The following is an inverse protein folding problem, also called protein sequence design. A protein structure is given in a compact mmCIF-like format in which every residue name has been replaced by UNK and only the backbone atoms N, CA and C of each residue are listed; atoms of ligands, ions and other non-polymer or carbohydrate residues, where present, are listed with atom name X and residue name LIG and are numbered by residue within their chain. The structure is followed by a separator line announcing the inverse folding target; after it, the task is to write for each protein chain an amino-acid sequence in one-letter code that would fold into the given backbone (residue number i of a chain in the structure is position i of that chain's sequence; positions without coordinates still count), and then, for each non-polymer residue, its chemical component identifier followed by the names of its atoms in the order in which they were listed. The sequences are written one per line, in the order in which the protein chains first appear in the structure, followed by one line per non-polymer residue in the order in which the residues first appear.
data_IF_350200563032
#
_entry.id   IF_350200563032
#
_cell.length_a   1.000
_cell.length_b   1.000
_cell.length_c   1.000
_cell.angle_alpha   90.00
_cell.angle_beta   90.00
_cell.angle_gamma   90.00
#
_symmetry.space_group_name_H-M   'P 1'
#
loop_
_entity.id
_entity.type
_entity.pdbx_description
1 polymer ?
#
# COMPACT_ATOMS: atom_id res chain seq x y z
N UNK A 1 14.80 -24.50 13.12
CA UNK A 1 14.06 -23.79 11.86
C UNK A 1 13.43 -22.24 12.09
N UNK A 2 13.85 -21.64 10.86
CA UNK A 2 13.51 -20.14 11.11
C UNK A 2 12.55 -19.96 10.60
N UNK A 3 11.53 -19.57 11.31
CA UNK A 3 9.88 -19.65 10.89
C UNK A 3 9.82 -18.48 9.99
N UNK A 4 10.93 -17.47 10.30
CA UNK A 4 10.22 -15.76 9.41
C UNK A 4 10.99 -16.40 7.92
N UNK A 5 11.43 -16.96 7.47
CA UNK A 5 12.07 -17.48 6.17
C UNK A 5 10.95 -18.89 5.45
N UNK A 6 10.24 -19.03 5.74
CA UNK A 6 9.71 -20.03 5.47
C UNK A 6 8.59 -19.14 4.45
N UNK A 7 8.76 -20.27 3.04
CA UNK A 7 7.68 -19.65 1.94
C UNK A 7 6.50 -20.30 1.78
N UNK A 8 5.18 -19.66 1.69
CA UNK A 8 3.97 -20.66 1.41
C UNK A 8 4.13 -21.93 0.87
N UNK A 9 5.01 -21.92 -0.30
CA UNK A 9 4.63 -23.33 -0.76
C UNK A 9 5.04 -24.37 0.07
N UNK A 10 6.06 -24.25 0.49
CA UNK A 10 7.14 -25.14 1.61
C UNK A 10 6.08 -25.73 2.80
N UNK A 11 4.89 -24.87 3.38
CA UNK A 11 4.43 -25.49 4.12
C UNK A 11 2.91 -26.06 3.54
N UNK A 12 3.60 -27.48 3.62
CA UNK A 12 2.59 -29.05 3.23
C UNK A 12 2.32 -29.85 4.91
N UNK A 13 1.40 -30.20 4.85
CA UNK A 13 1.09 -31.17 6.20
C UNK A 13 0.99 -32.50 4.88
N UNK A 14 0.85 -32.70 3.88
CA UNK A 14 1.05 -34.20 3.15
C UNK A 14 2.00 -33.76 1.67
N UNK A 15 2.78 -35.09 2.16
CA UNK A 15 3.21 -34.73 0.48
C UNK A 15 2.05 -34.81 -0.88
N UNK A 16 2.61 -33.71 -1.87
CA UNK A 16 1.98 -33.61 -2.91
C UNK A 16 2.92 -34.01 -4.46
N UNK A 17 3.52 -34.45 -3.96
CA UNK A 17 4.48 -35.14 -5.42
C UNK A 17 3.75 -36.43 -6.05
N UNK A 18 3.10 -35.77 -7.23
CA UNK A 18 2.34 -36.62 -8.23
C UNK A 18 3.08 -37.49 -8.44
N UNK A 19 5.10 -37.78 -8.78
CA UNK A 19 5.59 -38.81 -9.22
C UNK A 19 5.60 -40.11 -7.93
N UNK A 20 5.75 -39.20 -6.68
CA UNK A 20 5.64 -40.35 -5.64
C UNK A 20 4.68 -41.04 -5.16
N UNK A 21 3.88 -40.48 -5.64
CA UNK A 21 2.07 -40.08 -5.12
C UNK A 21 2.24 -41.78 -6.38
N UNK A 22 2.16 -41.37 -7.42
CA UNK A 22 1.92 -42.69 -8.98
C UNK A 22 2.41 -43.42 -8.66
N UNK A 23 3.43 -43.12 -7.67
CA UNK A 23 4.91 -44.29 -7.36
C UNK A 23 4.89 -46.09 -6.59
N UNK A 24 3.86 -44.94 -5.79
CA UNK A 24 3.24 -46.03 -4.44
C UNK A 24 1.70 -46.24 -4.66
N UNK A 25 1.20 -45.96 -5.25
CA UNK A 25 -0.16 -46.80 -6.40
C UNK A 25 0.32 -47.99 -7.22
N UNK A 26 1.20 -47.48 -7.89
CA UNK A 26 1.62 -48.71 -8.72
C UNK A 26 1.72 -49.91 -8.24
N UNK A 27 2.67 -49.62 -6.82
CA UNK A 27 3.20 -50.84 -5.88
C UNK A 27 2.74 -51.02 -5.41
N UNK A 28 1.47 -50.49 -4.76
CA UNK A 28 0.89 -51.38 -3.94
C UNK A 28 -0.86 -52.45 -4.75
N UNK A 29 -0.64 -51.86 -6.01
CA UNK A 29 -1.46 -52.46 -6.69
C UNK A 29 -1.03 -53.96 -7.32
N UNK A 30 0.12 -53.50 -7.85
CA UNK A 30 1.03 -54.94 -8.47
C UNK A 30 1.62 -55.80 -7.26
N UNK A 31 1.51 -55.25 -5.83
CA UNK A 31 1.16 -56.13 -5.04
C UNK A 31 0.26 -56.83 -4.34
N UNK A 32 -1.00 -56.24 -4.87
CA UNK A 32 -1.73 -57.08 -4.39
C UNK A 32 -2.81 -57.85 -5.59
N UNK A 33 -2.69 -57.67 -6.70
CA UNK A 33 -2.65 -58.07 -8.20
C UNK A 33 -1.27 -59.34 -8.58
N UNK A 34 -0.40 -59.36 -7.93
CA UNK A 34 0.75 -59.87 -8.22
C UNK A 34 1.52 -60.42 -9.66
N UNK A 35 0.88 -59.04 -10.54
CA UNK A 35 1.65 -58.58 -11.65
C UNK A 35 2.10 -57.30 -11.88
N UNK A 36 2.95 -57.22 -12.77
CA UNK A 36 3.70 -55.93 -12.76
C UNK A 36 2.88 -55.46 -14.11
N UNK A 37 2.57 -53.56 -13.94
CA UNK A 37 1.86 -52.80 -15.03
C UNK A 37 2.81 -52.56 -16.33
N UNK A 38 2.61 -52.45 -17.18
CA UNK A 38 2.97 -51.89 -18.40
C UNK A 38 2.69 -50.31 -18.20
N UNK A 39 3.21 -49.42 -19.10
CA UNK A 39 2.75 -48.19 -19.26
C UNK A 39 1.26 -48.37 -19.92
N UNK A 40 1.00 -48.75 -20.82
CA UNK A 40 -0.05 -48.92 -21.45
C UNK A 40 -1.27 -50.26 -21.29
N UNK A 41 -1.00 -50.37 -20.20
CA UNK A 41 -2.11 -51.40 -19.29
C UNK A 41 -3.16 -50.02 -19.50
N UNK A 42 -4.62 -50.94 -19.23
CA UNK A 42 -5.67 -50.07 -19.03
C UNK A 42 -5.98 -49.78 -17.31
N UNK A 43 -5.51 -50.85 -16.54
CA UNK A 43 -5.17 -50.41 -15.31
C UNK A 43 -4.25 -49.52 -14.83
N UNK A 44 -3.07 -49.21 -15.42
CA UNK A 44 -1.85 -48.02 -15.55
C UNK A 44 -2.82 -46.66 -16.12
N UNK A 45 -3.58 -46.50 -16.59
CA UNK A 45 -4.28 -45.66 -17.10
C UNK A 45 -5.14 -45.30 -15.94
N UNK A 46 -6.04 -45.86 -15.84
CA UNK A 46 -6.79 -45.85 -14.81
C UNK A 46 -5.94 -45.28 -13.08
N UNK A 47 -4.93 -45.84 -12.59
CA UNK A 47 -4.05 -45.93 -11.61
C UNK A 47 -3.66 -44.00 -11.78
N UNK A 48 -2.81 -43.48 -13.30
CA UNK A 48 -2.68 -42.52 -13.54
C UNK A 48 -3.61 -41.58 -13.43
N UNK A 49 -5.36 -41.80 -13.52
CA UNK A 49 -6.37 -40.90 -13.29
C UNK A 49 -6.66 -40.70 -11.19
N UNK A 50 -6.52 -41.86 -10.63
CA UNK A 50 -6.58 -41.76 -9.36
C UNK A 50 -5.72 -41.30 -8.69
N UNK A 51 -4.31 -41.23 -9.35
CA UNK A 51 -3.07 -40.59 -8.40
C UNK A 51 -3.31 -39.08 -8.41
N UNK A 52 -3.28 -39.06 -9.89
CA UNK A 52 -3.55 -37.19 -10.45
C UNK A 52 -4.79 -36.98 -9.01
N UNK A 53 -6.30 -37.43 -9.61
CA UNK A 53 -6.74 -36.53 -8.31
C UNK A 53 -6.55 -37.00 -6.85
N UNK A 54 -5.89 -37.97 -6.40
CA UNK A 54 -4.88 -37.64 -5.04
C UNK A 54 -4.14 -36.56 -4.64
N UNK A 55 -3.45 -35.92 -6.06
CA UNK A 55 -2.43 -35.03 -5.95
C UNK A 55 -3.20 -34.09 -5.50
N UNK A 56 -4.22 -33.88 -6.46
CA UNK A 56 -5.14 -32.49 -6.46
C UNK A 56 -5.73 -32.82 -5.58
N UNK A 57 -5.96 -33.33 -4.24
CA UNK A 57 -6.69 -33.57 -3.40
C UNK A 57 -5.82 -33.25 -2.15
N UNK A 58 -4.92 -33.96 -2.28
CA UNK A 58 -3.22 -33.40 -1.67
C UNK A 58 -2.80 -31.77 -1.59
N UNK A 59 -2.84 -31.61 -2.59
CA UNK A 59 -2.79 -30.07 -3.01
C UNK A 59 -3.70 -29.29 -2.14
N UNK A 60 -5.30 -29.59 -2.27
CA UNK A 60 -6.09 -28.49 -1.61
C UNK A 60 -6.09 -28.77 -0.40
N UNK A 61 -5.75 -30.22 0.21
CA UNK A 61 -5.46 -29.88 1.83
C UNK A 61 -4.54 -29.12 2.41
N UNK A 62 -3.52 -29.23 1.34
CA UNK A 62 -2.01 -28.37 1.89
C UNK A 62 -2.48 -26.61 1.76
N UNK A 63 -3.03 -26.67 1.00
CA UNK A 63 -3.81 -24.86 0.82
C UNK A 63 -4.90 -24.71 1.95
N UNK A 64 -5.53 -25.35 2.26
CA UNK A 64 -6.83 -25.54 3.29
C UNK A 64 -5.99 -24.87 4.67
N UNK A 65 -4.64 -25.84 4.88
CA UNK A 65 -3.76 -25.79 6.14
C UNK A 65 -3.28 -24.19 5.95
N UNK A 66 -2.63 -23.97 5.08
CA UNK A 66 -2.13 -22.54 4.28
C UNK A 66 -2.83 -21.38 4.75
N UNK A 67 -4.28 -21.69 5.03
CA UNK A 67 -5.01 -20.55 4.95
C UNK A 67 -5.56 -20.39 6.52
N UNK A 68 -5.22 -20.98 7.14
CA UNK A 68 -5.29 -21.13 8.74
C UNK A 68 -4.59 -20.02 9.45
N UNK A 69 -3.38 -19.98 8.46
CA UNK A 69 -2.19 -19.18 9.15
C UNK A 69 -2.36 -17.71 8.29
N UNK A 70 -2.60 -16.79 9.40
CA UNK A 70 -2.92 -15.06 8.91
C UNK A 70 -1.60 -14.89 7.82
N UNK A 71 -0.51 -15.65 8.26
CA UNK A 71 0.55 -15.04 6.96
C UNK A 71 0.34 -15.35 5.92
N UNK A 72 -0.16 -16.87 5.74
CA UNK A 72 -0.32 -17.42 4.07
C UNK A 72 -2.03 -17.30 3.86
N UNK A 73 -3.02 -16.93 4.81
CA UNK A 73 -4.09 -16.59 4.29
C UNK A 73 -4.31 -15.00 2.83
N UNK A 74 -5.38 -15.48 2.57
CA UNK A 74 -5.86 -14.71 1.14
C UNK A 74 -7.66 -14.76 1.26
N UNK A 75 -8.19 -13.74 0.63
CA UNK A 75 -9.16 -13.09 0.39
C UNK A 75 -9.99 -13.29 1.77
N UNK A 76 -11.41 -14.23 1.93
CA UNK A 76 -12.30 -14.50 2.96
C UNK A 76 -11.43 -15.24 4.11
N UNK A 77 -10.42 -16.32 3.76
CA UNK A 77 -10.28 -16.97 4.83
C UNK A 77 -9.44 -16.18 5.92
N UNK A 78 -8.53 -14.80 5.22
CA UNK A 78 -8.14 -13.75 5.59
C UNK A 78 -8.63 -13.27 7.01
N UNK A 79 -9.93 -12.63 6.35
CA UNK A 79 -10.83 -11.76 7.07
C UNK A 79 -11.27 -12.87 7.71
N UNK A 80 -11.52 -13.86 8.35
CA UNK A 80 -11.98 -14.92 9.50
C UNK A 80 -10.42 -14.90 10.08
N UNK A 81 -9.50 -14.84 9.71
CA UNK A 81 -8.17 -14.71 10.99
C UNK A 81 -8.29 -13.28 11.68
N UNK A 82 -8.59 -12.35 10.79
CA UNK A 82 -8.59 -10.92 11.25
C UNK A 82 -9.82 -10.63 12.26
N UNK A 83 -11.14 -11.59 11.87
CA UNK A 83 -11.76 -11.65 13.01
C UNK A 83 -11.89 -12.03 13.95
N UNK A 84 -11.04 -13.44 14.37
CA UNK A 84 -10.40 -14.10 15.50
C UNK A 84 -9.89 -12.68 16.85
N UNK A 85 -9.24 -11.96 16.24
CA UNK A 85 -8.79 -10.51 16.71
C UNK A 85 -9.38 -9.53 16.55
N UNK A 86 -10.00 -9.42 16.00
CA UNK A 86 -11.28 -7.86 16.72
C UNK A 86 -10.60 -7.17 15.34
N UNK A 87 -9.97 -7.29 14.17
CA UNK A 87 -9.60 -6.68 13.35
C UNK A 87 -9.83 -6.64 11.86
N UNK A 88 -11.30 -6.31 11.61
CA UNK A 88 -11.85 -6.39 10.06
C UNK A 88 -11.28 -5.60 9.22
N UNK A 89 -11.44 -6.03 7.61
CA UNK A 89 -10.99 -5.43 7.37
C UNK A 89 -11.41 -3.85 6.94
N UNK A 90 -10.43 -3.37 6.40
CA UNK A 90 -10.65 -1.51 6.35
C UNK A 90 -11.62 -1.46 4.95
N UNK A 91 -12.69 -0.74 5.33
CA UNK A 91 -13.50 -0.54 3.67
C UNK A 91 -12.97 0.63 3.36
N UNK A 92 -12.97 0.77 2.05
CA UNK A 92 -13.02 2.07 1.39
C UNK A 92 -13.15 3.37 1.92
N UNK A 93 -12.72 4.53 1.48
CA UNK A 93 -12.84 5.49 2.00
C UNK A 93 -12.62 6.43 1.19
N UNK A 94 -13.39 7.88 1.25
CA UNK A 94 -13.30 8.79 0.19
C UNK A 94 -12.51 9.25 0.78
N UNK A 95 -11.55 10.66 -0.30
CA UNK A 95 -10.50 11.66 -0.79
C UNK A 95 -11.38 13.08 0.38
N UNK A 96 -10.34 13.09 0.93
CA UNK A 96 -10.48 14.32 1.82
C UNK A 96 -9.48 15.61 1.29
N UNK A 97 -10.36 16.96 1.70
CA UNK A 97 -9.56 17.84 1.58
C UNK A 97 -9.79 18.79 1.60
N UNK A 98 -9.38 20.25 1.87
CA UNK A 98 -10.09 21.62 2.52
C UNK A 98 -10.69 22.63 1.61
N UNK A 99 -11.86 22.67 1.92
CA UNK A 99 -12.55 23.87 0.80
C UNK A 99 -12.89 25.47 1.75
N UNK A 100 -12.15 26.35 0.78
CA UNK A 100 -12.29 27.96 1.35
C UNK A 100 -13.00 28.13 0.61
N UNK A 101 -14.63 28.64 1.34
CA UNK A 101 -15.64 29.36 1.02
C UNK A 101 -14.87 30.98 1.32
N UNK A 102 -15.53 31.97 0.37
CA UNK A 102 -15.26 33.66 0.81
C UNK A 102 -16.52 34.42 0.44
N UNK A 103 -16.79 35.62 0.99
CA UNK A 103 -18.13 35.86 0.30
C UNK A 103 -18.01 37.32 0.37
N UNK A 104 -18.07 38.42 0.25
CA UNK A 104 -18.64 40.03 0.51
C UNK A 104 -19.54 40.22 1.32
N UNK A 105 -19.48 40.58 2.46
CA UNK A 105 -20.44 40.62 3.27
C UNK A 105 -20.18 41.87 3.71
N UNK A 106 -21.44 42.79 4.04
CA UNK A 106 -21.60 44.18 4.83
C UNK A 106 -22.40 43.92 5.98
N UNK A 107 -22.55 45.07 6.94
CA UNK A 107 -22.90 45.22 8.35
C UNK A 107 -23.16 43.50 9.15
N UNK A 108 -24.35 43.67 9.32
CA UNK A 108 -24.85 42.56 10.23
C UNK A 108 -25.30 41.13 9.02
N UNK A 109 -24.81 41.41 7.93
CA UNK A 109 -24.96 40.06 7.02
C UNK A 109 -24.09 38.36 7.36
N UNK A 110 -24.48 37.78 6.97
CA UNK A 110 -24.09 36.41 7.52
C UNK A 110 -24.46 35.06 6.51
N UNK A 111 -23.67 34.28 5.76
CA UNK A 111 -24.00 33.58 5.24
C UNK A 111 -23.49 32.23 5.76
N UNK A 112 -24.88 31.23 6.23
CA UNK A 112 -24.20 29.95 6.64
C UNK A 112 -23.45 28.63 5.82
N UNK A 113 -22.55 28.16 5.88
CA UNK A 113 -22.25 27.07 5.16
C UNK A 113 -22.24 25.80 5.99
N UNK A 114 -23.96 25.09 5.71
CA UNK A 114 -24.33 24.16 6.28
C UNK A 114 -23.27 22.81 5.83
N UNK A 115 -23.17 21.78 7.15
CA UNK A 115 -22.70 20.68 6.56
C UNK A 115 -23.37 19.93 5.28
N UNK A 116 -22.57 19.30 4.53
CA UNK A 116 -23.38 18.47 3.68
C UNK A 116 -23.44 19.42 2.34
N UNK A 117 -22.60 20.94 2.32
CA UNK A 117 -22.63 21.27 0.94
C UNK A 117 -21.55 20.88 -0.08
N UNK A 118 -21.97 20.86 -1.15
CA UNK A 118 -21.75 20.25 -2.18
C UNK A 118 -20.91 21.40 -3.49
N UNK A 119 -19.78 21.03 -3.43
CA UNK A 119 -18.96 21.17 -4.31
C UNK A 119 -18.19 20.57 -5.31
N UNK A 120 -18.47 20.87 -6.54
CA UNK A 120 -17.87 19.99 -7.79
C UNK A 120 -16.61 20.28 -8.63
N UNK A 121 -16.20 19.02 -9.09
CA UNK A 121 -14.67 19.30 -9.25
C UNK A 121 -14.68 18.44 -10.64
N UNK A 122 -15.13 18.73 -12.12
CA UNK A 122 -14.94 17.88 -13.14
C UNK A 122 -16.57 17.19 -12.96
N UNK A 123 -16.74 15.65 -12.99
CA UNK A 123 -17.34 14.93 -12.18
C UNK A 123 -17.59 14.24 -11.39
N UNK A 124 -16.70 14.70 -10.28
CA UNK A 124 -16.42 14.82 -8.92
C UNK A 124 -16.82 15.22 -8.15
N UNK A 125 -17.99 14.79 -7.00
CA UNK A 125 -18.30 15.75 -6.04
C UNK A 125 -17.74 15.92 -4.62
N UNK A 126 -17.64 17.09 -3.87
CA UNK A 126 -17.32 16.90 -2.43
C UNK A 126 -18.31 17.17 -1.83
N UNK A 127 -18.72 16.88 -0.41
CA UNK A 127 -19.60 17.51 0.89
C UNK A 127 -18.64 18.33 1.34
N UNK A 128 -19.17 19.04 2.15
CA UNK A 128 -18.69 19.80 3.74
C UNK A 128 -19.41 18.38 4.69
N UNK A 129 -18.29 18.39 5.42
CA UNK A 129 -18.38 17.64 6.71
C UNK A 129 -18.64 18.02 7.98
N UNK A 130 -18.41 19.49 8.42
CA UNK A 130 -18.71 20.29 9.28
C UNK A 130 -19.61 21.19 8.76
N UNK A 131 -20.60 22.51 9.25
CA UNK A 131 -21.21 23.59 8.74
C UNK A 131 -19.93 24.73 9.46
N UNK A 132 -19.83 26.38 8.78
CA UNK A 132 -19.24 27.28 8.84
C UNK A 132 -20.55 28.46 8.72
N UNK A 133 -20.09 29.49 9.35
CA UNK A 133 -20.58 30.58 9.36
C UNK A 133 -19.34 31.87 8.58
N UNK A 134 -20.00 32.28 7.80
CA UNK A 134 -19.01 33.29 7.19
C UNK A 134 -19.93 34.74 7.15
N UNK A 135 -19.24 35.59 7.99
CA UNK A 135 -19.63 37.06 8.59
C UNK A 135 -19.20 38.77 7.93
N UNK A 136 -19.63 39.33 7.84
CA UNK A 136 -18.81 40.30 7.90
C UNK A 136 -17.30 40.97 8.30
N UNK A 137 -17.19 40.55 9.74
CA UNK A 137 -15.68 40.45 10.51
C UNK A 137 -14.80 38.87 9.82
N UNK A 138 -15.17 38.37 9.16
CA UNK A 138 -15.01 36.68 8.86
C UNK A 138 -15.80 36.27 7.57
N UNK A 139 -15.30 37.41 6.35
CA UNK A 139 -15.70 36.79 5.03
C UNK A 139 -15.05 35.62 4.55
N UNK A 140 -14.65 34.75 4.77
CA UNK A 140 -13.47 33.67 4.81
C UNK A 140 -13.56 32.75 5.98
N UNK A 141 -14.01 31.23 5.22
CA UNK A 141 -13.74 30.08 6.60
C UNK A 141 -13.13 29.26 5.57
N UNK A 142 -12.86 28.10 6.26
CA UNK A 142 -12.08 26.39 5.85
C UNK A 142 -13.06 26.04 6.15
N UNK A 143 -13.18 24.83 5.77
CA UNK A 143 -14.24 23.63 5.59
C UNK A 143 -13.63 22.29 5.40
N UNK A 144 -13.32 21.21 6.09
CA UNK A 144 -13.30 20.07 5.75
C UNK A 144 -14.69 19.23 4.89
N UNK A 145 -14.21 18.87 3.65
CA UNK A 145 -15.16 18.49 3.23
C UNK A 145 -14.36 16.50 2.45
N UNK A 146 -15.54 16.12 2.15
CA UNK A 146 -15.05 14.86 1.70
C UNK A 146 -15.69 14.46 0.32
N UNK A 147 -14.94 13.39 -0.39
CA UNK A 147 -15.72 12.80 -1.83
C UNK A 147 -16.93 12.46 -2.03
N UNK A 148 -17.60 12.74 -2.52
CA UNK A 148 -19.51 11.48 -2.55
C UNK A 148 -18.96 10.15 -2.76
N UNK A 149 -18.14 9.83 -3.52
CA UNK A 149 -17.44 8.81 -4.24
C UNK A 149 -16.33 7.98 -3.15
N UNK A 150 -16.58 6.98 -2.18
CA UNK A 150 -15.41 6.29 -1.90
C UNK A 150 -14.48 5.58 -2.67
N UNK A 151 -13.33 5.52 -2.44
CA UNK A 151 -11.98 5.25 -3.35
C UNK A 151 -11.48 6.15 -4.03
N UNK A 152 -10.64 5.71 -4.90
CA UNK A 152 -9.28 6.59 -5.09
C UNK A 152 -9.87 7.97 -6.28
N UNK A 153 -10.92 7.77 -6.46
CA UNK A 153 -11.35 8.77 -7.88
C UNK A 153 -11.37 9.60 -7.55
N UNK A 154 -11.66 10.33 -6.14
CA UNK A 154 -11.45 11.77 -5.53
C UNK A 154 -10.10 12.22 -5.31
N UNK A 155 -9.16 11.07 -5.61
CA UNK A 155 -7.71 12.10 -4.89
C UNK A 155 -6.77 12.93 -6.34
N UNK A 156 -6.61 13.63 -5.84
CA UNK A 156 -5.28 14.17 -6.59
C UNK A 156 -5.80 15.95 -7.44
N UNK A 157 -6.81 16.51 -7.06
CA UNK A 157 -7.38 17.65 -7.25
C UNK A 157 -6.27 18.43 -7.10
N UNK A 158 -5.87 19.56 -7.25
CA UNK A 158 -4.70 20.22 -7.08
C UNK A 158 -5.83 21.21 -6.54
N UNK A 159 -4.84 22.12 -5.98
CA UNK A 159 -5.48 23.67 -5.39
C UNK A 159 -6.17 24.29 -6.01
N UNK A 160 -7.68 25.02 -5.85
CA UNK A 160 -8.09 25.47 -6.92
C UNK A 160 -9.23 24.98 -8.11
N UNK A 161 -9.11 23.58 -7.90
CA UNK A 161 -9.30 22.51 -9.00
C UNK A 161 -11.25 22.25 -8.80
N UNK A 162 -11.46 22.31 -6.91
CA UNK A 162 -12.58 21.52 -6.73
C UNK A 162 -13.37 23.08 -6.21
N UNK A 163 -14.32 23.76 -7.46
CA UNK A 163 -14.55 25.49 -7.59
C UNK A 163 -15.63 25.59 -8.09
N UNK A 164 -17.27 24.35 -8.11
CA UNK A 164 -17.97 24.86 -8.87
C UNK A 164 -19.11 24.23 -7.76
N UNK A 165 -19.33 25.25 -6.97
CA UNK A 165 -20.96 25.12 -5.79
C UNK A 165 -21.89 24.41 -6.64
N UNK A 166 -22.58 23.31 -5.97
CA UNK A 166 -23.62 22.39 -7.24
C UNK A 166 -24.99 23.37 -6.60
N UNK A 167 -24.85 23.95 -5.48
CA UNK A 167 -26.28 25.02 -5.23
C UNK A 167 -25.68 26.19 -4.15
N UNK A 168 -26.48 27.45 -5.01
CA UNK A 168 -26.12 28.57 -4.23
C UNK A 168 -26.96 29.12 -2.91
N UNK A 169 -25.83 29.64 -2.32
CA UNK A 169 -25.70 29.37 -0.63
C UNK A 169 -26.51 30.64 0.07
N UNK A 170 -26.34 31.59 -0.91
CA UNK A 170 -27.34 33.21 -0.67
C UNK A 170 -28.10 33.55 -1.57
N UNK A 171 -29.39 34.05 -1.56
CA UNK A 171 -30.08 34.20 -2.43
C UNK A 171 -29.64 35.49 -3.82
N UNK A 172 -29.02 36.00 -3.04
CA UNK A 172 -28.21 37.47 -3.59
C UNK A 172 -26.68 37.69 -3.64
N UNK A 173 -26.33 37.27 -2.29
CA UNK A 173 -24.80 36.71 -2.46
C UNK A 173 -24.30 35.66 -3.33
N UNK A 174 -22.93 36.41 -3.84
CA UNK A 174 -22.35 35.31 -4.21
C UNK A 174 -21.60 34.89 -3.85
N UNK A 175 -21.22 33.42 -3.30
CA UNK A 175 -20.02 32.78 -2.59
C UNK A 175 -18.96 31.95 -3.29
N UNK A 176 -17.37 32.34 -3.72
CA UNK A 176 -16.48 31.79 -4.15
C UNK A 176 -16.16 30.24 -3.29
N UNK A 177 -15.81 29.43 -3.62
CA UNK A 177 -15.30 28.33 -3.00
C UNK A 177 -14.28 28.51 -4.06
N UNK A 178 -13.13 26.92 -3.31
CA UNK A 178 -11.98 26.37 -3.71
C UNK A 178 -11.29 25.72 -2.85
N UNK A 179 -10.91 24.37 -3.21
CA UNK A 179 -10.26 23.60 -2.32
C UNK A 179 -8.55 24.69 -2.02
N UNK A 180 -8.18 24.33 -0.81
CA UNK A 180 -7.11 24.86 -0.37
C UNK A 180 -5.78 23.77 -0.04
N UNK A 181 -6.37 22.59 -0.04
CA UNK A 181 -5.45 21.46 -0.10
C UNK A 181 -5.56 20.39 -1.32
N UNK A 182 -4.63 19.88 -1.59
CA UNK A 182 -4.79 18.86 -2.70
C UNK A 182 -5.51 17.63 -2.58
N UNK A 183 -6.63 16.77 -2.92
CA UNK A 183 -7.55 16.54 -2.29
C UNK A 183 -6.73 14.58 -2.30
N UNK A 184 -7.23 13.80 -1.27
CA UNK A 184 -6.13 12.94 -0.81
C UNK A 184 -6.66 11.74 -0.29
N UNK A 185 -6.06 11.02 -0.11
CA UNK A 185 -6.80 10.15 1.59
C UNK A 185 -7.56 8.93 0.48
N UNK A 186 -8.22 9.64 0.01
CA UNK A 186 -9.33 8.31 -1.02
C UNK A 186 -8.85 6.91 -1.61
N UNK A 187 -9.37 5.54 -1.07
CA UNK A 187 -8.49 4.05 -1.21
C UNK A 187 -9.91 3.10 -1.19
N UNK A 188 -9.23 2.40 -2.23
CA UNK A 188 -10.61 1.40 -2.36
C UNK A 188 -10.30 0.68 -0.71
N UNK A 189 -10.94 -0.42 -0.97
CA UNK A 189 -11.06 -1.49 0.09
C UNK A 189 -9.63 -1.98 0.35
N UNK A 190 -9.34 -2.24 1.58
CA UNK A 190 -8.03 -3.07 1.53
C UNK A 190 -7.19 -4.36 1.20
N UNK A 191 -6.34 -3.83 0.81
CA UNK A 191 -5.56 -5.45 0.10
C UNK A 191 -5.14 -6.53 0.89
N UNK A 192 -4.80 -7.50 0.80
CA UNK A 192 -4.69 -8.27 1.41
C UNK A 192 -3.13 -8.12 2.05
N UNK A 193 -2.55 -7.91 1.72
CA UNK A 193 -0.81 -7.44 2.20
C UNK A 193 -1.34 -6.31 3.53
N UNK A 194 -1.62 -5.67 2.97
CA UNK A 194 -1.90 -4.28 3.64
C UNK A 194 -2.84 -4.85 5.01
N UNK A 195 -3.71 -5.91 5.20
CA UNK A 195 -4.85 -6.13 5.67
C UNK A 195 -3.98 -7.39 6.66
N UNK A 196 -2.91 -8.55 6.37
CA UNK A 196 -2.74 -9.05 6.45
C UNK A 196 -1.48 -8.89 7.41
N UNK A 197 -0.97 -7.73 7.97
CA UNK A 197 0.31 -6.46 8.48
C UNK A 197 -0.52 -6.55 9.43
N UNK A 198 -1.77 -6.01 9.57
CA UNK A 198 -2.68 -5.14 10.19
C UNK A 198 -3.23 -6.54 11.52
N UNK A 199 -3.37 -7.96 10.75
CA UNK A 199 -4.21 -8.90 11.85
C UNK A 199 -2.58 -9.46 12.56
N UNK A 200 -1.17 -9.27 12.15
CA UNK A 200 -0.39 -9.58 12.04
C UNK A 200 0.31 -9.17 13.53
N UNK A 201 0.18 -7.50 13.61
CA UNK A 201 0.32 -6.71 14.67
C UNK A 201 -0.84 -6.65 15.24
N UNK A 202 -2.18 -7.07 14.91
CA UNK A 202 -3.40 -7.28 16.20
C UNK A 202 -2.99 -6.99 17.95
N UNK A 203 -2.07 -8.67 17.95
CA UNK A 203 -1.60 -9.03 19.28
C UNK A 203 -0.79 -7.43 20.14
N UNK A 204 0.28 -7.25 19.44
CA UNK A 204 0.97 -5.83 20.11
C UNK A 204 -0.20 -4.92 20.20
N UNK A 205 -1.39 -4.58 19.72
CA UNK A 205 -2.36 -3.58 20.06
C UNK A 205 -2.90 -3.94 21.47
N UNK A 206 -2.84 -5.00 22.08
CA UNK A 206 -3.48 -5.24 23.45
C UNK A 206 -2.24 -4.81 24.31
N UNK A 207 -1.17 -4.74 24.01
CA UNK A 207 0.03 -4.03 25.32
C UNK A 207 -0.25 -2.57 25.53
N UNK A 208 -0.52 -2.45 27.28
CA UNK A 208 0.06 -0.84 27.75
C UNK A 208 1.30 -0.82 27.82
N UNK A 209 1.96 -1.33 27.13
CA UNK A 209 3.21 -0.59 27.59
C UNK A 209 3.58 0.83 25.99
N UNK A 210 2.78 0.22 25.32
CA UNK A 210 3.16 0.93 23.80
C UNK A 210 4.55 0.97 23.24
N UNK A 211 4.66 -0.51 23.02
CA UNK A 211 5.53 -0.98 22.32
C UNK A 211 5.55 -0.51 20.79
N UNK A 212 6.34 0.10 19.69
CA UNK A 212 6.41 0.40 18.57
C UNK A 212 5.41 -0.33 17.56
N UNK A 213 5.43 -1.92 17.86
CA UNK A 213 3.61 -2.21 16.95
C UNK A 213 2.68 -2.31 17.53
N UNK A 214 2.47 -1.66 18.63
CA UNK A 214 1.25 -1.13 18.82
C UNK A 214 0.77 0.28 18.34
N UNK A 215 1.86 1.22 18.09
CA UNK A 215 1.80 2.46 17.15
C UNK A 215 1.44 2.33 15.94
N UNK A 216 2.33 1.53 14.93
CA UNK A 216 2.14 0.89 13.71
C UNK A 216 0.83 0.49 13.79
N UNK A 217 0.47 -0.68 14.83
CA UNK A 217 -1.17 -1.12 14.40
C UNK A 217 -2.01 -0.28 14.63
N UNK A 218 -1.93 1.15 15.20
CA UNK A 218 -3.45 2.08 15.12
C UNK A 218 -3.01 2.90 14.27
N UNK A 219 -2.01 3.46 13.79
CA UNK A 219 -1.56 4.21 12.24
C UNK A 219 -2.44 3.57 11.42
N UNK A 220 -1.90 2.13 10.83
CA UNK A 220 -2.63 1.50 9.46
C UNK A 220 -4.13 1.16 10.06
N UNK A 221 -4.61 0.88 11.32
CA UNK A 221 -6.03 0.63 11.51
C UNK A 221 -6.98 2.23 11.33
N UNK A 222 -6.36 3.35 11.74
CA UNK A 222 -6.73 4.60 11.17
C UNK A 222 -7.26 4.90 9.44
N UNK A 223 -6.47 4.41 8.58
CA UNK A 223 -6.57 4.63 7.30
C UNK A 223 -6.25 3.13 6.38
N UNK A 224 -6.92 2.88 6.06
CA UNK A 224 -6.28 1.96 4.20
C UNK A 224 -5.07 2.37 3.74
N UNK A 225 -5.10 4.15 3.60
CA UNK A 225 -4.13 4.66 2.93
C UNK A 225 -2.90 4.64 3.21
N UNK A 226 -2.95 4.32 4.61
CA UNK A 226 -1.31 4.09 4.83
C UNK A 226 -0.81 2.72 4.57
N UNK A 227 0.61 3.01 3.72
CA UNK A 227 1.32 1.66 2.93
C UNK A 227 2.70 1.60 4.03
N UNK A 228 3.03 2.20 5.52
CA UNK A 228 4.38 1.91 5.84
C UNK A 228 3.87 2.80 6.72
N UNK A 229 4.88 2.65 8.06
CA UNK A 229 5.06 3.21 9.01
C UNK A 229 6.51 3.31 9.94
N UNK A 230 6.98 3.85 10.10
CA UNK A 230 8.34 3.91 11.53
C UNK A 230 7.38 4.79 12.34
N UNK A 231 8.07 4.20 13.68
CA UNK A 231 7.82 4.55 15.22
C UNK A 231 9.21 4.95 16.10
N UNK A 232 9.77 5.67 16.13
CA UNK A 232 10.89 5.91 17.41
C UNK A 232 10.58 7.22 18.43
N UNK A 233 11.37 7.71 18.85
CA UNK A 233 10.95 8.75 19.83
C UNK A 233 11.36 9.85 18.63
N UNK A 234 10.87 10.68 19.28
CA UNK A 234 11.08 12.28 18.74
C UNK A 234 12.16 12.77 19.22
N UNK A 235 12.89 13.94 18.07
CA UNK A 235 14.40 13.95 18.21
C UNK A 235 14.03 15.65 18.69
N UNK A 236 14.60 16.15 19.30
CA UNK A 236 14.92 17.67 19.81
C UNK A 236 16.19 18.30 18.50
N UNK A 237 16.32 19.32 18.53
CA UNK A 237 17.08 20.25 17.04
C UNK A 237 18.62 19.91 16.99
N UNK A 238 18.91 18.91 17.91
CA UNK A 238 20.41 18.34 18.23
C UNK A 238 20.23 16.37 18.00
N UNK A 239 19.26 16.37 17.58
CA UNK A 239 18.70 14.65 17.35
C UNK A 239 18.82 13.81 18.29
N UNK A 240 18.56 14.68 19.53
CA UNK A 240 18.85 13.55 20.95
C UNK A 240 16.90 13.68 21.22
N UNK A 241 16.84 12.11 21.27
CA UNK A 241 15.17 11.53 21.92
C UNK A 241 14.66 12.49 22.98
N UNK A 242 13.31 12.78 22.68
CA UNK A 242 12.60 13.63 24.02
C UNK A 242 11.74 12.33 24.57
N UNK A 243 12.27 12.29 25.82
CA UNK A 243 11.62 11.21 26.58
C UNK A 243 10.08 11.21 26.99
N UNK A 244 9.13 10.35 26.45
CA UNK A 244 7.29 10.70 26.21
C UNK A 244 7.10 10.82 24.99
N UNK A 245 8.27 11.31 24.15
CA UNK A 245 7.24 11.97 22.80
C UNK A 245 7.77 10.74 21.25
N UNK A 246 6.69 10.19 20.99
CA UNK A 246 6.41 9.43 19.95
C UNK A 246 6.65 10.04 18.78
N UNK A 247 7.26 9.80 17.89
CA UNK A 247 6.97 10.12 16.47
C UNK A 247 6.88 9.14 15.60
N UNK A 248 5.45 8.98 15.19
CA UNK A 248 4.89 8.05 13.99
C UNK A 248 5.03 8.58 12.99
N UNK A 249 6.15 8.11 11.61
CA UNK A 249 6.22 8.80 10.29
C UNK A 249 5.07 7.85 9.49
N UNK A 250 4.41 8.26 8.75
CA UNK A 250 3.03 7.69 7.87
C UNK A 250 3.60 7.94 6.35
N UNK A 251 3.65 6.81 5.64
CA UNK A 251 3.46 7.07 4.15
C UNK A 251 2.33 6.53 3.58
N UNK A 252 1.55 6.96 2.53
CA UNK A 252 0.31 6.56 2.18
C UNK A 252 0.58 5.71 0.44
N UNK A 253 -0.42 5.08 0.12
CA UNK A 253 -0.39 4.57 -0.94
C UNK A 253 0.20 5.21 -2.02
N UNK A 254 -0.25 6.98 -1.78
CA UNK A 254 0.14 7.59 -3.13
C UNK A 254 1.41 8.45 -2.85
N UNK A 255 2.10 8.29 -2.21
CA UNK A 255 3.30 8.85 -1.38
C UNK A 255 3.08 9.57 -0.37
N UNK A 256 3.13 10.87 -0.34
CA UNK A 256 3.50 11.88 1.52
C UNK A 256 2.24 12.11 1.72
N UNK A 257 1.67 11.57 2.68
CA UNK A 257 0.49 12.07 3.20
C UNK A 257 -0.09 13.39 3.46
N UNK A 258 -1.38 13.82 3.12
CA UNK A 258 -1.70 15.23 3.34
C UNK A 258 -1.79 15.15 4.62
N UNK A 259 -2.53 16.95 5.05
CA UNK A 259 -2.63 17.45 6.45
C UNK A 259 -3.95 16.60 6.65
N UNK A 260 -4.69 16.01 6.52
CA UNK A 260 -5.85 15.66 7.00
C UNK A 260 -6.14 14.17 6.90
N UNK A 261 -4.84 13.44 6.53
CA UNK A 261 -5.03 12.23 6.61
C UNK A 261 -3.69 12.20 8.10
N UNK A 262 -2.59 13.11 8.02
CA UNK A 262 -2.52 12.84 9.24
C UNK A 262 -2.74 13.43 10.32
N UNK A 263 -3.83 14.37 10.73
CA UNK A 263 -4.87 15.09 11.51
C UNK A 263 -5.84 13.77 12.02
N UNK A 264 -6.16 12.81 10.78
CA UNK A 264 -6.88 11.82 10.84
C UNK A 264 -6.37 10.93 12.15
N UNK A 265 -4.90 10.40 11.89
CA UNK A 265 -3.89 9.50 12.10
C UNK A 265 -3.59 10.20 13.57
N UNK A 266 -2.87 11.49 13.78
CA UNK A 266 -3.12 12.03 14.81
C UNK A 266 -3.79 11.77 16.28
N UNK A 267 -5.23 12.53 15.91
CA UNK A 267 -6.28 12.20 16.50
C UNK A 267 -6.39 10.89 16.72
N UNK A 268 -6.41 9.82 15.76
CA UNK A 268 -6.51 8.23 16.46
C UNK A 268 -5.65 7.70 17.52
N UNK A 269 -4.22 8.28 17.26
CA UNK A 269 -3.24 7.39 17.91
C UNK A 269 -2.95 8.30 19.74
N UNK A 270 -3.49 9.36 19.32
CA UNK A 270 -3.29 10.76 20.72
C UNK A 270 -4.85 9.76 21.70
N UNK A 271 -5.55 9.31 21.49
CA UNK A 271 -6.61 8.90 22.20
C UNK A 271 -6.76 8.01 23.97
N UNK A 272 -7.04 8.44 24.91
CA UNK A 272 -6.41 8.35 26.04
C UNK A 272 -7.01 6.63 26.13
N UNK A 273 -7.56 6.21 25.41
CA UNK A 273 -8.22 4.13 25.38
C UNK A 273 -6.22 3.58 24.49
N UNK A 274 -5.93 4.88 23.92
CA UNK A 274 -4.67 4.00 22.80
C UNK A 274 -3.17 3.71 23.38
N UNK A 275 -3.02 5.28 23.51
CA UNK A 275 -1.70 5.70 24.14
C UNK A 275 -1.59 4.78 25.33
N UNK A 276 -0.12 4.78 25.68
CA UNK A 276 -0.04 4.90 27.19
C UNK A 276 0.07 6.38 28.10
N UNK A 277 -0.14 6.79 29.00
CA UNK A 277 -0.59 7.83 29.55
C UNK A 277 1.00 8.86 29.71
N UNK A 278 1.88 8.48 29.39
CA UNK A 278 2.78 9.61 29.30
C UNK A 278 3.19 9.54 28.00
N UNK A 279 2.86 9.29 27.26
CA UNK A 279 3.38 9.32 25.57
C UNK A 279 2.81 10.47 24.82
N UNK A 280 3.37 11.57 24.40
CA UNK A 280 2.87 12.84 23.48
C UNK A 280 3.15 11.77 22.26
N UNK A 281 1.82 11.46 21.02
CA UNK A 281 2.44 11.66 20.47
C UNK A 281 2.34 12.30 18.90
N UNK A 282 3.23 12.36 18.37
CA UNK A 282 3.67 13.51 16.72
C UNK A 282 3.82 12.16 15.72
N UNK A 283 2.75 12.42 15.09
CA UNK A 283 2.41 12.18 13.50
C UNK A 283 3.15 12.81 12.38
N UNK A 284 3.85 12.54 11.39
CA UNK A 284 4.34 13.20 10.67
C UNK A 284 4.80 12.71 8.91
N UNK A 285 5.01 13.53 8.16
CA UNK A 285 5.06 12.74 6.92
C UNK A 285 7.19 12.69 6.71
N UNK A 286 7.16 11.53 5.82
CA UNK A 286 8.76 11.28 5.77
C UNK A 286 8.74 12.33 5.18
N UNK A 287 10.26 12.70 5.33
CA UNK A 287 11.38 13.30 4.22
C UNK A 287 11.93 12.65 2.81
N UNK A 288 10.82 13.31 2.23
CA UNK A 288 11.24 12.33 0.74
C UNK A 288 13.14 12.72 0.22
N UNK A 289 13.49 12.06 -0.16
CA UNK A 289 14.89 11.89 -0.60
C UNK A 289 14.77 11.79 -2.09
N UNK A 290 14.54 12.99 -2.68
CA UNK A 290 14.28 12.44 -4.37
C UNK A 290 16.04 12.46 -5.13
N UNK A 291 15.23 11.23 -6.26
CA UNK A 291 16.44 10.94 -7.36
C UNK A 291 15.88 10.78 -8.18
N UNK A 292 16.76 10.65 -9.86
CA UNK A 292 16.33 10.64 -10.60
C UNK A 292 17.26 9.13 -11.48
N UNK A 293 16.70 8.52 -11.73
CA UNK A 293 16.99 7.10 -12.50
C UNK A 293 17.58 7.13 -14.12
N UNK A 294 18.72 7.81 -14.41
CA UNK A 294 18.98 7.85 -16.05
C UNK A 294 20.33 6.73 -16.30
N UNK A 295 19.27 5.57 -17.34
CA UNK A 295 20.03 4.38 -17.03
C UNK A 295 20.13 4.09 -18.87
N UNK A 296 21.14 3.75 -19.38
CA UNK A 296 21.71 3.11 -20.35
C UNK A 296 21.76 2.04 -20.83
N UNK A 297 21.36 1.07 -21.54
CA UNK A 297 20.88 -0.41 -22.33
C UNK A 297 22.20 -0.91 -23.16
N UNK A 298 22.99 -1.79 -22.92
CA UNK A 298 23.23 -2.21 -23.51
C UNK A 298 22.88 -4.08 -24.05
N UNK A 299 22.26 -4.11 -25.13
CA UNK A 299 21.55 -5.38 -25.80
C UNK A 299 23.00 -6.32 -26.41
N UNK A 300 22.42 -7.75 -26.23
CA UNK A 300 23.14 -8.46 -27.25
C UNK A 300 22.45 -8.50 -29.06
N UNK A 301 23.77 -8.53 -29.69
CA UNK A 301 23.55 -8.46 -30.56
C UNK A 301 21.89 -9.45 -31.39
N UNK A 302 21.48 -8.89 -31.93
CA UNK A 302 19.93 -9.86 -32.39
C UNK A 302 18.74 -9.49 -31.34
N UNK A 303 18.81 -8.97 -30.39
CA UNK A 303 17.38 -8.69 -29.61
C UNK A 303 17.00 -7.25 -29.90
N UNK A 304 15.48 -7.86 -29.80
CA UNK A 304 14.70 -6.83 -30.24
C UNK A 304 15.04 -5.60 -29.63
N UNK A 305 15.23 -4.11 -29.31
CA UNK A 305 15.25 -3.52 -29.02
C UNK A 305 14.35 -3.17 -28.28
N UNK A 306 12.90 -2.71 -29.08
CA UNK A 306 11.89 -2.58 -28.85
C UNK A 306 11.17 -3.33 -27.23
N UNK A 307 11.35 -4.61 -27.74
CA UNK A 307 10.91 -5.53 -26.78
C UNK A 307 11.43 -5.36 -25.25
N UNK A 308 12.63 -5.54 -25.41
CA UNK A 308 13.83 -5.84 -24.45
C UNK A 308 13.35 -4.05 -23.65
N UNK A 309 13.46 -3.20 -24.54
CA UNK A 309 13.24 -1.99 -23.61
C UNK A 309 11.70 -1.77 -22.28
N UNK A 310 10.68 -2.71 -23.39
CA UNK A 310 9.63 -2.26 -22.78
C UNK A 310 9.05 -3.43 -21.74
N UNK A 311 10.13 -4.67 -21.74
CA UNK A 311 10.74 -5.19 -20.87
C UNK A 311 11.28 -5.12 -19.49
N UNK A 312 12.45 -3.76 -19.63
CA UNK A 312 13.11 -3.31 -18.61
C UNK A 312 12.37 -1.96 -18.26
N UNK A 313 11.72 -1.54 -18.88
CA UNK A 313 10.49 -0.30 -18.13
C UNK A 313 9.71 -1.30 -17.25
N UNK A 314 8.80 -1.94 -17.60
CA UNK A 314 7.92 -2.82 -16.81
C UNK A 314 8.54 -3.16 -15.52
N UNK A 315 10.13 -3.88 -16.17
CA UNK A 315 10.99 -4.04 -14.22
C UNK A 315 11.14 -3.23 -13.81
N UNK A 316 11.69 -1.98 -14.33
CA UNK A 316 11.64 -0.94 -13.37
C UNK A 316 10.35 -0.43 -12.75
N UNK A 317 9.20 -0.30 -13.42
CA UNK A 317 7.54 -0.22 -12.80
C UNK A 317 7.61 -1.02 -11.72
N UNK A 318 7.98 -1.95 -11.36
CA UNK A 318 7.56 -3.26 -10.69
C UNK A 318 8.49 -2.83 -9.20
N UNK A 319 9.55 -2.77 -10.01
CA UNK A 319 10.89 -2.56 -9.19
C UNK A 319 10.14 -1.27 -7.64
N UNK A 320 10.17 -0.36 -8.99
CA UNK A 320 10.16 1.36 -8.26
C UNK A 320 8.49 1.37 -7.25
N UNK A 321 7.43 0.64 -7.87
CA UNK A 321 6.17 0.12 -7.16
C UNK A 321 6.34 -0.73 -5.36
N UNK A 322 7.17 -1.38 -5.68
CA UNK A 322 7.82 -2.29 -4.35
C UNK A 322 8.34 -1.49 -3.46
N UNK A 323 9.19 -0.29 -4.04
CA UNK A 323 10.14 0.45 -3.33
C UNK A 323 9.06 1.66 -2.53
N UNK A 324 8.44 1.94 -3.32
CA UNK A 324 7.76 3.07 -3.12
C UNK A 324 6.71 3.02 -2.06
N UNK A 325 5.68 1.99 -1.95
CA UNK A 325 5.51 1.42 -0.85
C UNK A 325 5.85 1.07 0.42
N UNK A 326 7.45 1.45 0.66
CA UNK A 326 8.13 1.48 2.43
C UNK A 326 9.17 2.38 2.15
N UNK A 327 9.41 2.71 3.40
CA UNK A 327 10.15 3.55 4.54
C UNK A 327 11.65 3.24 4.65
N UNK A 328 12.46 4.32 4.35
CA UNK A 328 14.02 3.66 4.90
C UNK A 328 14.56 2.38 3.77
N UNK A 329 14.18 2.57 2.43
CA UNK A 329 14.80 1.56 1.75
C UNK A 329 16.03 2.60 0.99
N UNK A 330 17.22 1.87 0.84
CA UNK A 330 18.19 2.42 0.94
C UNK A 330 18.01 2.79 -1.12
N UNK A 331 18.59 3.27 -1.64
CA UNK A 331 18.91 3.51 -3.02
C UNK A 331 20.19 3.07 -3.35
N UNK A 332 19.89 1.94 -3.73
CA UNK A 332 21.20 0.59 -4.36
C UNK A 332 21.31 0.59 -5.34
N UNK A 333 22.43 1.17 -6.32
CA UNK A 333 22.53 1.34 -8.07
C UNK A 333 23.13 -0.20 -8.34
N UNK A 334 23.40 -1.09 -7.62
CA UNK A 334 23.44 -2.32 -7.89
C UNK A 334 22.46 -3.53 -7.96
N UNK A 335 20.95 -3.07 -6.96
CA UNK A 335 20.08 -3.46 -7.38
C UNK A 335 19.03 -2.89 -8.63
N UNK A 336 19.22 -1.87 -8.36
CA UNK A 336 18.58 -0.78 -9.90
C UNK A 336 19.51 -1.69 -11.19
N UNK A 337 20.81 -1.95 -11.33
CA UNK A 337 21.16 -2.58 -12.21
C UNK A 337 20.48 -4.08 -12.37
N UNK A 338 20.34 -4.85 -11.44
CA UNK A 338 20.48 -5.96 -11.60
C UNK A 338 18.46 -6.21 -12.06
N UNK A 339 17.65 -5.31 -11.25
CA UNK A 339 16.26 -5.17 -11.87
C UNK A 339 16.16 -4.86 -13.35
N UNK A 340 16.84 -3.83 -13.90
CA UNK A 340 17.36 -3.34 -15.11
C UNK A 340 17.53 -4.24 -16.21
N UNK A 341 18.56 -5.49 -15.96
CA UNK A 341 19.28 -6.35 -16.55
C UNK A 341 18.20 -7.69 -17.06
N UNK A 342 17.16 -7.62 -17.55
CA UNK A 342 16.31 -8.24 -17.95
C UNK A 342 16.75 -8.80 -19.28
N UNK A 343 15.84 -10.33 -20.10
CA UNK A 343 16.40 -10.93 -20.97
C UNK A 343 17.09 -10.10 -21.94
N UNK A 344 17.80 -9.99 -22.68
CA UNK A 344 18.06 -9.62 -24.24
C UNK A 344 19.27 -8.47 -23.68
N UNK A 345 19.43 -7.88 -22.39
CA UNK A 345 20.22 -6.96 -21.61
C UNK A 345 21.47 -7.50 -21.56
N UNK A 346 22.57 -7.08 -22.15
CA UNK A 346 23.96 -6.93 -21.69
C UNK A 346 24.81 -6.32 -20.62
N UNK A 347 24.65 -5.06 -20.74
CA UNK A 347 25.11 -4.32 -19.77
C UNK A 347 24.26 -3.30 -19.28
N UNK A 348 23.74 -2.79 -18.34
CA UNK A 348 23.74 -1.34 -17.53
C UNK A 348 24.29 -0.74 -16.98
N UNK A 349 24.03 0.50 -17.39
CA UNK A 349 25.00 1.69 -16.86
C UNK A 349 24.36 3.13 -16.40
N UNK A 350 24.29 3.28 -15.25
CA UNK A 350 23.40 4.84 -14.06
C UNK A 350 24.18 5.57 -14.21
N UNK A 351 24.02 6.64 -14.74
CA UNK A 351 24.38 7.93 -14.45
C UNK A 351 24.11 8.83 -13.32
N UNK A 352 24.86 9.34 -12.68
CA UNK A 352 24.44 10.18 -11.31
C UNK A 352 23.84 9.54 -10.06
N UNK A 353 23.95 8.11 -10.11
CA UNK A 353 22.97 7.99 -8.93
C UNK A 353 23.91 7.28 -8.29
N UNK A 354 24.52 7.42 -6.98
CA UNK A 354 24.91 7.12 -6.15
C UNK A 354 24.67 6.01 -5.00
N UNK A 355 24.92 5.39 -4.73
CA UNK A 355 24.35 4.38 -3.47
C UNK A 355 24.37 5.74 -2.36
N UNK A 356 22.63 5.44 -2.17
CA UNK A 356 22.48 6.61 -1.09
C UNK A 356 21.44 5.90 0.09
N UNK A 357 22.24 6.12 1.47
CA UNK A 357 21.58 5.73 2.62
C UNK A 357 20.43 6.16 2.93
N UNK A 358 18.81 5.73 3.06
CA UNK A 358 17.69 6.33 3.38
C UNK A 358 17.66 5.96 4.71
N UNK A 359 17.54 6.94 5.94
CA UNK A 359 17.24 6.95 6.55
C UNK A 359 15.85 5.90 7.62
N UNK A 360 15.25 5.86 8.65
CA UNK A 360 14.01 5.07 8.62
C UNK A 360 12.33 5.83 8.56
N UNK A 361 12.83 6.97 8.87
CA UNK A 361 12.42 8.06 8.66
C UNK A 361 11.91 8.55 7.37
N UNK A 362 12.63 8.36 6.69
CA UNK A 362 12.60 8.91 5.36
C UNK A 362 12.25 7.85 3.93
N UNK A 363 12.00 8.50 3.08
CA UNK A 363 10.99 8.29 1.53
C UNK A 363 11.67 7.94 0.73
N UNK A 364 12.35 7.50 -0.28
CA UNK A 364 12.83 7.39 -1.55
C UNK A 364 11.96 7.45 -2.65
N UNK A 365 11.96 8.50 -3.26
CA UNK A 365 11.25 9.07 -4.35
C UNK A 365 11.81 9.57 -5.60
N UNK A 366 11.38 8.58 -6.61
CA UNK A 366 11.94 8.82 -8.07
C UNK A 366 11.19 9.97 -8.85
N UNK A 367 11.73 11.13 -8.78
CA UNK A 367 11.06 12.10 -9.44
C UNK A 367 10.89 11.74 -10.90
N UNK A 368 12.20 11.33 -11.58
CA UNK A 368 12.27 11.16 -13.43
C UNK A 368 12.93 10.03 -13.26
N UNK A 369 12.36 8.87 -14.32
CA UNK A 369 13.01 8.17 -14.59
C UNK A 369 13.40 8.21 -16.25
N UNK A 370 14.22 7.74 -16.72
CA UNK A 370 14.97 7.65 -18.31
C UNK A 370 15.67 6.53 -18.74
N UNK A 371 15.13 5.44 -19.22
CA UNK A 371 16.04 4.16 -19.98
C UNK A 371 15.73 4.42 -21.12
N UNK A 372 16.98 3.94 -21.51
CA UNK A 372 17.88 4.52 -22.87
C UNK A 372 18.43 2.82 -23.48
N UNK A 373 18.51 2.72 -25.34
CA UNK A 373 19.42 1.96 -25.53
C UNK A 373 20.64 2.61 -26.04
N UNK A 374 21.99 2.07 -26.09
CA UNK A 374 23.07 3.26 -26.56
C UNK A 374 23.76 2.02 -27.65
N UNK A 375 23.64 0.85 -27.69
CA UNK A 375 24.27 0.03 -28.28
C UNK A 375 23.76 -1.56 -28.22
N UNK A 376 24.43 -2.16 -29.24
CA UNK A 376 24.35 -4.25 -29.30
C UNK A 376 25.96 -4.22 -29.14
N UNK A 377 25.90 -5.38 -28.49
CA UNK A 377 27.26 -6.12 -28.37
C UNK A 377 26.97 -7.78 -28.93
N UNK A 378 27.95 -8.24 -29.38
CA UNK A 378 27.96 -9.69 -29.15
C UNK A 378 28.83 -10.30 -27.87
N UNK A 379 28.02 -11.25 -27.52
CA UNK A 379 29.17 -12.04 -26.80
C UNK A 379 30.29 -12.59 -27.05
N UNK A 380 31.65 -12.55 -26.51
CA UNK A 380 32.76 -13.08 -26.58
C UNK A 380 33.12 -14.18 -26.09
#
# INVERSE_FOLDING_TARGET
MDLSKLKREEVKIVDDDLAQTLAATIADYEQRAGKVLQPAHIERLLINTFAYREHLLRQQVNEAYRQQHPRFATGLMLDLCGDDVSTPRLQAQPALTTLRFTAVLSGLEQIAVPKGTRVNAGQTSFVTTEAALLTAAQSSAEVAAECTESGSVGNGWSVGQINSLAERLHPTIDVAVSNTTVSAGGVEIEDDEAYRERVLLAPESFSVAGPVGAYQYWARQASPAVVDVHVANDTDGGGQPIGGRVAVTVLAKDGLPNAELIGKIQAALSAEKRRPLCDTVVVKAPTAVDYTLDAELTLFTGTDARTAKAAAEQAWAVYEAARRSRLGLDIVPLDIMSALKVAGVYNVVLHNLPLTVVKPDQWARCTRATIRIAAQTAEG
#
